data_IF_334727669661
#
_entry.id   IF_334727669661
#
_cell.length_a   1.000
_cell.length_b   1.000
_cell.length_c   1.000
_cell.angle_alpha   90.00
_cell.angle_beta   90.00
_cell.angle_gamma   90.00
#
_symmetry.space_group_name_H-M   'P 1'
#
loop_
_entity.id
_entity.type
_entity.pdbx_description
1 polymer ?
#
# COMPACT_ATOMS: atom_id res chain seq x y z
N UNK A 1 -8.41 21.06 0.50
CA UNK A 1 -7.58 20.87 0.15
C UNK A 1 -6.89 19.36 0.06
N UNK A 2 -6.70 18.95 -0.60
CA UNK A 2 -6.27 17.60 -1.15
C UNK A 2 -4.88 17.08 -0.97
N UNK A 3 -4.73 16.40 -0.45
CA UNK A 3 -3.31 15.61 -0.06
C UNK A 3 -2.66 13.97 -0.60
N UNK A 4 -2.35 14.17 -1.91
CA UNK A 4 -1.54 13.14 -1.87
C UNK A 4 -0.85 12.31 -1.99
N UNK A 5 -0.07 11.37 -1.84
CA UNK A 5 1.22 10.66 -1.43
C UNK A 5 1.71 9.67 -2.09
N UNK A 6 2.32 9.05 -2.94
CA UNK A 6 2.86 8.44 -4.04
C UNK A 6 4.29 8.11 -3.65
N UNK A 7 5.00 6.75 -3.75
CA UNK A 7 5.82 6.01 -3.54
C UNK A 7 5.83 4.34 -3.41
N UNK A 8 6.69 3.84 -3.28
CA UNK A 8 6.99 2.32 -2.58
C UNK A 8 7.44 2.48 -1.31
N UNK A 9 6.58 1.97 -0.37
CA UNK A 9 6.96 2.10 0.67
C UNK A 9 7.53 1.20 1.29
N UNK A 10 8.31 -0.27 0.19
CA UNK A 10 8.72 -0.86 0.42
C UNK A 10 7.84 -2.09 1.59
N UNK A 11 6.92 -1.62 2.49
CA UNK A 11 6.02 -2.45 3.85
C UNK A 11 5.27 -3.57 3.40
N UNK A 12 4.81 -4.68 4.15
CA UNK A 12 4.18 -5.60 4.05
C UNK A 12 3.07 -5.39 5.06
N UNK A 13 1.90 -4.65 3.60
CA UNK A 13 0.50 -4.78 4.62
C UNK A 13 -0.66 -5.61 4.13
N UNK A 14 -1.06 -6.33 4.69
CA UNK A 14 -2.23 -7.27 4.01
C UNK A 14 -3.57 -6.36 3.56
N UNK A 15 -4.26 -5.22 3.97
CA UNK A 15 -5.05 -4.89 3.24
C UNK A 15 -4.75 -3.54 2.26
N UNK A 16 -3.71 -3.08 2.05
CA UNK A 16 -2.53 -2.12 1.38
C UNK A 16 -2.35 -3.12 0.22
N UNK A 17 -1.25 -4.11 0.35
CA UNK A 17 -0.81 -4.87 -0.40
C UNK A 17 -1.26 -6.30 -0.76
N UNK A 18 -2.23 -6.43 0.08
CA UNK A 18 -2.33 -7.78 -0.32
C UNK A 18 -1.73 -9.21 0.26
N UNK A 19 -0.31 -8.64 1.12
CA UNK A 19 0.44 -9.59 1.52
C UNK A 19 0.02 -10.71 2.66
N UNK A 20 -0.04 -11.65 2.87
CA UNK A 20 -0.20 -12.76 3.48
C UNK A 20 -0.19 -12.30 5.14
N UNK A 21 0.95 -11.46 5.39
CA UNK A 21 1.41 -11.15 6.74
C UNK A 21 1.67 -9.26 6.29
N UNK A 22 1.53 -8.86 7.92
CA UNK A 22 1.83 -7.60 8.12
C UNK A 22 3.33 -7.80 9.02
N UNK A 23 4.62 -7.10 8.47
CA UNK A 23 5.61 -6.48 9.06
C UNK A 23 5.52 -5.08 10.34
N UNK A 24 6.29 -5.12 10.75
CA UNK A 24 6.34 -3.61 11.83
C UNK A 24 6.65 -2.71 11.33
N UNK A 25 7.13 -2.70 9.94
CA UNK A 25 6.78 -1.38 8.78
C UNK A 25 6.34 -1.07 8.38
N UNK A 26 5.00 -2.31 8.22
CA UNK A 26 3.65 -1.72 7.13
C UNK A 26 2.82 -1.92 8.83
N UNK A 27 2.92 -1.76 9.86
CA UNK A 27 1.97 -0.98 11.03
C UNK A 27 2.07 0.44 10.89
N UNK A 28 3.22 0.98 11.47
CA UNK A 28 3.48 2.14 11.35
C UNK A 28 2.57 3.06 10.11
N UNK A 29 2.71 3.03 8.83
CA UNK A 29 2.75 3.98 7.99
C UNK A 29 0.91 3.59 7.98
N UNK A 30 0.24 2.30 8.07
CA UNK A 30 -0.97 2.17 8.26
C UNK A 30 -1.75 2.78 9.23
N UNK A 31 -1.45 2.81 10.46
CA UNK A 31 -1.97 3.71 11.45
C UNK A 31 -1.81 5.08 11.17
N UNK A 32 -0.16 5.82 10.22
CA UNK A 32 -0.38 7.24 10.07
C UNK A 32 -1.34 7.52 9.08
N UNK A 33 -1.85 6.89 8.38
CA UNK A 33 -2.96 6.90 7.29
C UNK A 33 -4.15 6.96 7.76
N UNK A 34 -4.60 5.86 8.94
CA UNK A 34 -5.57 5.97 9.52
C UNK A 34 -6.12 7.43 9.65
N UNK A 35 -5.20 7.67 10.62
CA UNK A 35 -5.04 8.93 11.44
C UNK A 35 -4.91 10.09 10.79
N UNK A 36 -4.89 10.10 9.48
CA UNK A 36 -4.79 11.42 8.81
C UNK A 36 -6.07 11.08 7.88
N UNK A 37 -6.73 10.57 7.67
CA UNK A 37 -7.85 10.18 6.94
C UNK A 37 -7.67 10.10 5.53
N UNK A 38 -6.47 9.02 5.15
CA UNK A 38 -5.99 8.85 4.19
C UNK A 38 -6.66 7.15 3.81
N UNK A 39 -6.84 7.63 2.42
CA UNK A 39 -7.20 6.00 1.88
C UNK A 39 -6.24 5.73 0.46
N UNK A 40 -6.47 4.22 0.28
CA UNK A 40 -5.39 3.90 -0.80
C UNK A 40 -5.97 3.77 -2.10
N UNK A 41 -6.23 4.80 -3.30
CA UNK A 41 -6.86 4.73 -4.32
C UNK A 41 -6.37 3.42 -5.47
N UNK A 42 -5.36 3.38 -5.19
CA UNK A 42 -4.89 1.87 -6.20
C UNK A 42 -5.30 0.08 -5.17
N UNK A 43 -5.77 -0.37 -6.03
CA UNK A 43 -6.75 -1.35 -5.43
C UNK A 43 -6.13 -3.04 -6.54
N UNK A 44 -5.63 -2.58 -7.40
CA UNK A 44 -4.80 -3.43 -8.71
C UNK A 44 -3.51 -3.59 -8.69
N UNK A 45 -3.15 -4.97 -8.54
CA UNK A 45 -1.33 -5.00 -8.72
C UNK A 45 -0.66 -3.80 -9.46
N UNK A 46 0.38 -3.61 -8.70
CA UNK A 46 1.31 -2.60 -9.56
C UNK A 46 2.65 -3.24 -10.20
N UNK A 47 2.95 -4.23 -9.21
CA UNK A 47 3.95 -5.21 -10.14
C UNK A 47 3.91 -6.38 -10.79
N UNK A 48 4.41 -6.58 -11.89
CA UNK A 48 4.56 -7.59 -12.46
C UNK A 48 5.65 -8.51 -11.79
N UNK A 49 5.17 -9.41 -11.41
CA UNK A 49 5.92 -10.57 -10.87
C UNK A 49 7.84 -10.81 -11.31
N UNK A 50 8.40 -11.00 -11.23
CA UNK A 50 10.03 -10.77 -11.62
C UNK A 50 10.70 -12.47 -11.72
N UNK A 51 9.53 -13.37 -11.24
CA UNK A 51 9.71 -14.80 -10.90
C UNK A 51 8.07 -15.38 -11.22
N UNK A 52 8.03 -16.62 -12.06
CA UNK A 52 7.43 -17.42 -12.31
C UNK A 52 6.83 -18.14 -11.36
N UNK A 53 5.41 -17.91 -10.83
CA UNK A 53 5.00 -18.32 -9.43
C UNK A 53 4.49 -17.57 -8.35
N UNK A 54 4.88 -16.06 -8.23
CA UNK A 54 4.66 -15.10 -7.52
C UNK A 54 3.62 -14.39 -8.02
N UNK A 55 2.94 -14.05 -6.68
CA UNK A 55 1.46 -13.48 -6.69
C UNK A 55 1.76 -11.85 -7.38
N UNK A 56 0.98 -11.80 -7.87
CA UNK A 56 1.03 -10.19 -8.41
C UNK A 56 0.34 -9.15 -7.15
N UNK A 57 0.91 -8.35 -6.83
CA UNK A 57 0.99 -8.01 -5.73
C UNK A 57 0.68 -6.28 -6.09
N UNK A 58 0.22 -5.35 -5.00
CA UNK A 58 0.60 -4.06 -5.03
C UNK A 58 1.54 -3.57 -4.49
N UNK A 59 2.69 -2.75 -5.29
CA UNK A 59 3.95 -2.20 -4.32
C UNK A 59 4.11 -0.87 -4.32
N UNK A 60 3.31 0.06 -5.12
CA UNK A 60 3.11 1.11 -5.02
C UNK A 60 1.95 1.29 -4.66
N UNK A 61 2.12 2.47 -3.24
CA UNK A 61 0.80 3.55 -2.37
C UNK A 61 0.52 4.77 -3.04
N UNK A 62 -0.57 4.87 -3.81
CA UNK A 62 -1.45 6.21 -3.49
C UNK A 62 -2.37 6.31 -2.66
N UNK A 63 -1.97 6.86 -1.35
CA UNK A 63 -2.67 7.34 -0.43
C UNK A 63 -3.53 9.02 -0.87
N UNK A 64 -4.52 9.34 -0.39
CA UNK A 64 -4.86 10.30 -0.86
C UNK A 64 -6.53 10.54 0.64
N UNK A 65 -6.09 11.70 0.07
CA UNK A 65 -7.50 12.67 1.42
C UNK A 65 -8.89 12.95 0.84
N UNK A 66 -8.66 12.58 -0.47
CA UNK A 66 -10.08 12.98 -1.09
C UNK A 66 -10.11 11.30 -2.08
N UNK A 67 -10.38 10.21 -2.13
CA UNK A 67 -10.50 9.06 -2.74
C UNK A 67 -11.42 8.77 -3.73
#
# INVERSE_FOLDING_TARGET
MEISILGDFSVHHQLWLSFPFIDHSGELPFNFAILQDLEQLVQHPTRIPDYLGDTLNILDLVLTSNP
#
